data_IF_023798419375
#
_entry.id   IF_023798419375
#
_cell.length_a   1.000
_cell.length_b   1.000
_cell.length_c   1.000
_cell.angle_alpha   90.00
_cell.angle_beta   90.00
_cell.angle_gamma   90.00
#
_symmetry.space_group_name_H-M   'P 1'
#
loop_
_entity.id
_entity.type
_entity.pdbx_description
1 polymer ?
#
# COMPACT_ATOMS: atom_id res chain seq x y z
N UNK A 1 -0.50 -9.72 -19.13
CA UNK A 1 0.31 -8.90 -18.76
C UNK A 1 1.48 -9.93 -18.38
N UNK A 2 2.60 -9.15 -18.26
CA UNK A 2 3.58 -9.42 -17.70
C UNK A 2 3.21 -9.64 -15.69
N UNK A 3 4.02 -10.49 -15.33
CA UNK A 3 4.27 -10.49 -13.57
C UNK A 3 5.23 -9.78 -13.28
N UNK A 4 5.01 -9.29 -11.93
CA UNK A 4 6.48 -9.11 -11.10
C UNK A 4 6.75 -9.71 -10.36
N UNK A 5 8.26 -10.72 -11.05
CA UNK A 5 8.99 -11.92 -10.60
C UNK A 5 9.47 -11.64 -9.08
N UNK A 6 9.29 -12.58 -8.07
CA UNK A 6 9.63 -12.34 -7.14
C UNK A 6 11.35 -12.06 -6.83
N UNK A 7 12.14 -12.33 -8.09
CA UNK A 7 13.53 -12.36 -7.66
C UNK A 7 14.13 -10.58 -8.00
N UNK A 8 13.09 -10.12 -8.30
CA UNK A 8 13.33 -8.51 -8.57
C UNK A 8 13.12 -7.82 -7.04
N UNK A 9 12.78 -8.40 -5.92
CA UNK A 9 12.75 -8.28 -4.53
C UNK A 9 14.28 -8.47 -3.59
N UNK A 10 15.11 -9.87 -4.17
CA UNK A 10 15.73 -10.36 -3.58
C UNK A 10 16.93 -9.74 -3.92
N UNK A 11 17.08 -9.20 -4.74
CA UNK A 11 17.92 -7.82 -5.58
C UNK A 11 17.60 -6.99 -4.62
N UNK A 12 18.86 -6.60 -3.82
CA UNK A 12 19.71 -5.55 -2.89
C UNK A 12 19.29 -5.37 -1.50
N UNK A 13 19.99 -4.66 -0.85
CA UNK A 13 20.30 -3.33 0.29
C UNK A 13 20.66 -2.16 -0.30
N UNK A 14 20.32 -1.83 -1.18
CA UNK A 14 20.71 -0.70 -1.98
C UNK A 14 19.62 0.67 -2.91
N UNK A 15 18.51 -0.51 -3.24
CA UNK A 15 17.58 0.50 -3.91
C UNK A 15 16.35 1.19 -3.16
N UNK A 16 16.49 2.19 -3.53
CA UNK A 16 15.59 3.33 -2.74
C UNK A 16 14.34 3.01 -3.57
N UNK A 17 14.61 2.67 -4.83
CA UNK A 17 12.71 3.58 -5.71
C UNK A 17 12.95 2.22 -6.59
N UNK A 18 11.27 1.36 -6.44
CA UNK A 18 10.97 1.03 -7.87
C UNK A 18 10.36 1.56 -8.60
N UNK A 19 10.01 1.58 -9.59
CA UNK A 19 8.90 2.69 -10.61
C UNK A 19 8.62 1.72 -11.86
N UNK A 20 7.03 1.12 -11.43
CA UNK A 20 6.84 -0.08 -12.67
C UNK A 20 5.85 0.34 -12.96
N UNK A 21 5.20 1.53 -12.80
CA UNK A 21 3.94 2.42 -13.28
C UNK A 21 3.42 2.53 -14.75
N UNK A 22 2.84 3.17 -15.05
CA UNK A 22 2.26 2.93 -16.16
C UNK A 22 2.37 1.58 -17.41
N UNK A 23 2.00 0.59 -16.52
CA UNK A 23 2.59 -0.82 -17.62
C UNK A 23 1.28 -1.63 -17.65
N UNK A 24 1.53 -2.70 -18.58
CA UNK A 24 0.63 -3.91 -18.54
C UNK A 24 0.65 -5.17 -17.36
N UNK A 25 1.36 -5.13 -16.50
CA UNK A 25 1.70 -5.72 -15.23
C UNK A 25 0.57 -6.45 -14.62
N UNK A 26 0.45 -7.77 -14.28
CA UNK A 26 -0.69 -8.60 -14.10
C UNK A 26 -0.11 -9.47 -13.02
N UNK A 27 -0.70 -9.94 -11.82
CA UNK A 27 -0.75 -10.55 -11.04
C UNK A 27 -1.15 -10.32 -9.75
N UNK A 28 -0.31 -10.78 -8.45
CA UNK A 28 0.10 -9.76 -7.65
C UNK A 28 1.31 -9.49 -7.07
N UNK A 29 1.73 -8.41 -6.48
CA UNK A 29 2.88 -7.98 -4.91
C UNK A 29 3.75 -8.81 -4.95
N UNK A 30 4.49 -10.12 -5.00
CA UNK A 30 5.48 -11.00 -4.43
C UNK A 30 5.79 -10.63 -2.73
N UNK A 31 5.64 -11.47 -2.30
CA UNK A 31 5.67 -11.31 -0.58
C UNK A 31 7.27 -11.00 -0.17
N UNK A 32 8.60 -11.72 -1.16
CA UNK A 32 9.73 -10.88 -1.40
C UNK A 32 9.77 -9.33 -1.26
N UNK A 33 8.79 -8.81 -2.16
CA UNK A 33 9.17 -6.90 -1.32
C UNK A 33 9.36 -7.03 0.25
N UNK A 34 9.06 -7.62 0.91
CA UNK A 34 9.89 -7.53 2.57
C UNK A 34 11.01 -7.95 2.56
N UNK A 35 11.33 -8.15 1.63
CA UNK A 35 13.13 -7.69 1.88
C UNK A 35 14.12 -6.64 1.42
N UNK A 36 13.25 -5.98 0.91
CA UNK A 36 13.61 -4.39 0.70
C UNK A 36 13.95 -3.65 1.34
N UNK A 37 14.82 -3.43 2.57
CA UNK A 37 14.43 -3.11 3.54
C UNK A 37 15.05 -1.63 3.61
N UNK A 38 15.43 -1.23 2.57
CA UNK A 38 15.94 0.37 2.17
C UNK A 38 15.20 1.16 0.80
N UNK A 39 14.01 0.22 0.60
CA UNK A 39 13.19 1.23 -0.57
C UNK A 39 12.47 1.81 0.45
N UNK A 40 12.64 3.25 -0.30
CA UNK A 40 11.63 4.71 -0.26
C UNK A 40 10.64 5.13 -0.67
N UNK A 41 10.07 4.78 -2.01
CA UNK A 41 9.77 4.54 -2.89
C UNK A 41 9.07 3.73 -4.10
N UNK A 42 7.58 3.39 -3.99
CA UNK A 42 7.44 2.06 -4.93
C UNK A 42 6.04 2.76 -5.59
N UNK A 43 6.57 2.72 -6.94
CA UNK A 43 5.43 3.37 -7.94
C UNK A 43 4.95 1.84 -8.85
N UNK A 44 3.83 1.71 -8.89
CA UNK A 44 3.03 0.45 -9.27
C UNK A 44 1.43 1.31 -9.54
N UNK A 45 1.22 2.32 -9.35
CA UNK A 45 0.11 2.63 -10.72
C UNK A 45 -0.34 2.14 -11.81
N UNK A 46 -1.38 2.21 -12.45
CA UNK A 46 -1.82 2.13 -13.91
C UNK A 46 -1.25 0.97 -14.64
N UNK A 47 -1.75 0.02 -13.70
CA UNK A 47 -1.31 -1.38 -14.03
C UNK A 47 -2.79 -2.42 -13.81
N UNK A 48 -2.78 -3.79 -14.39
CA UNK A 48 -3.61 -4.73 -13.62
C UNK A 48 -3.34 -5.58 -12.69
N UNK A 49 -2.63 -5.26 -11.69
CA UNK A 49 -2.43 -5.70 -10.58
C UNK A 49 -3.81 -5.83 -9.35
N UNK A 50 -3.28 -7.36 -9.45
CA UNK A 50 -4.48 -8.06 -8.36
C UNK A 50 -4.08 -8.54 -6.87
N UNK A 51 -5.35 -9.05 -6.20
CA UNK A 51 -5.54 -9.72 -5.14
C UNK A 51 -4.78 -8.16 -3.95
N UNK A 52 -4.39 -9.14 -2.53
CA UNK A 52 -4.62 -8.11 -1.43
C UNK A 52 -2.98 -7.62 -1.84
N UNK A 53 -2.81 -6.36 -0.43
CA UNK A 53 -1.45 -5.68 -0.47
C UNK A 53 -1.21 -6.84 0.47
N UNK A 54 0.16 -6.90 0.26
CA UNK A 54 0.78 -8.06 1.21
C UNK A 54 1.65 -7.38 2.38
N UNK A 55 1.14 -8.42 3.34
CA UNK A 55 1.48 -7.62 4.60
C UNK A 55 2.89 -6.94 5.39
N UNK A 56 3.94 -8.04 4.33
CA UNK A 56 5.25 -7.92 4.49
C UNK A 56 5.56 -6.64 3.89
N UNK A 57 4.61 -5.67 3.22
CA UNK A 57 5.31 -4.53 3.28
C UNK A 57 5.52 -4.04 4.38
N UNK A 58 4.81 -3.85 5.55
CA UNK A 58 5.35 -3.27 6.59
C UNK A 58 6.90 -3.53 7.44
N UNK A 59 7.16 -4.75 6.79
CA UNK A 59 8.76 -5.19 7.04
C UNK A 59 10.06 -3.74 6.50
N UNK A 60 9.37 -3.01 5.04
CA UNK A 60 9.71 -1.98 4.82
C UNK A 60 9.94 -0.97 5.10
N UNK A 61 10.28 -0.77 6.66
CA UNK A 61 10.19 0.24 7.46
C UNK A 61 10.80 1.24 7.06
N UNK A 62 11.38 1.40 6.04
CA UNK A 62 12.10 3.01 4.89
C UNK A 62 11.15 3.28 4.39
N UNK A 63 9.87 2.44 3.81
CA UNK A 63 8.91 2.59 2.61
C UNK A 63 8.32 4.40 3.36
N UNK A 64 7.96 5.30 2.38
CA UNK A 64 7.44 6.59 2.38
C UNK A 64 6.35 6.75 1.42
N UNK A 65 6.43 6.43 0.33
CA UNK A 65 5.82 6.62 -0.98
C UNK A 65 5.31 5.24 -1.20
N UNK A 66 3.92 5.36 -0.88
CA UNK A 66 3.55 4.08 -2.26
C UNK A 66 2.06 4.16 -2.64
N UNK A 67 2.40 4.07 -4.50
CA UNK A 67 1.10 4.34 -5.62
C UNK A 67 1.26 3.36 -5.66
N UNK A 68 -0.32 2.82 -5.84
CA UNK A 68 -0.71 1.55 -6.26
C UNK A 68 -2.02 2.06 -6.91
N UNK A 69 -2.62 3.31 -7.48
CA UNK A 69 -3.41 3.52 -7.98
C UNK A 69 -3.86 2.96 -9.57
N UNK A 70 -5.11 3.33 -9.49
CA UNK A 70 -5.57 2.18 -10.81
C UNK A 70 -4.86 0.96 -11.13
N UNK A 71 -5.75 0.00 -10.22
CA UNK A 71 -4.99 -1.40 -10.31
C UNK A 71 -6.00 -2.07 -9.78
N UNK A 72 -6.69 -3.49 -9.32
CA UNK A 72 -7.34 -4.34 -9.14
C UNK A 72 -7.29 -4.93 -7.51
N UNK A 73 -6.29 -4.30 -6.59
CA UNK A 73 -5.73 -4.86 -5.46
C UNK A 73 -7.12 -4.63 -4.56
N UNK A 74 -7.75 -6.10 -3.31
CA UNK A 74 -8.76 -6.36 -3.30
C UNK A 74 -8.32 -6.44 -1.92
N UNK A 75 -9.58 -6.56 -0.67
CA UNK A 75 -9.40 -7.00 0.36
C UNK A 75 -8.96 -5.73 1.47
N UNK A 76 -8.45 -5.87 2.57
CA UNK A 76 -8.31 -4.99 3.83
C UNK A 76 -6.76 -4.28 3.56
N UNK A 77 -6.52 -2.72 3.94
CA UNK A 77 -5.62 -2.14 4.04
C UNK A 77 -4.72 -2.95 5.13
N UNK A 78 -3.46 -3.38 4.87
CA UNK A 78 -2.74 -4.59 5.62
C UNK A 78 -2.49 -3.19 7.04
N UNK A 79 -2.39 -3.83 8.38
CA UNK A 79 -2.38 -2.69 9.75
C UNK A 79 -0.56 -2.83 10.14
N UNK A 80 -0.11 -3.19 9.26
CA UNK A 80 1.45 -3.31 9.53
C UNK A 80 1.83 -2.66 8.49
N UNK A 81 1.23 -1.85 7.64
CA UNK A 81 1.38 -0.48 6.81
C UNK A 81 2.27 0.74 7.97
N UNK A 82 1.33 0.79 8.93
CA UNK A 82 1.31 1.43 10.22
C UNK A 82 2.77 1.65 10.90
N UNK A 83 3.89 0.31 10.51
CA UNK A 83 5.12 0.75 11.14
C UNK A 83 5.54 1.46 10.42
N UNK A 84 5.48 2.32 8.82
CA UNK A 84 6.48 3.27 8.52
C UNK A 84 6.44 4.59 9.13
N UNK A 85 7.66 5.61 8.28
CA UNK A 85 7.72 7.14 9.54
C UNK A 85 7.42 8.02 8.35
N UNK A 86 6.60 8.73 8.16
CA UNK A 86 6.02 9.81 7.35
C UNK A 86 5.89 9.40 6.15
N UNK A 87 4.56 8.74 5.93
CA UNK A 87 4.25 8.04 4.78
C UNK A 87 3.00 8.62 3.98
N UNK A 88 2.98 8.52 2.31
CA UNK A 88 2.36 8.71 1.70
C UNK A 88 1.46 7.33 0.66
N UNK A 89 0.51 7.36 0.63
CA UNK A 89 -0.11 6.20 0.30
C UNK A 89 -1.07 6.13 -0.70
N UNK A 90 -1.52 6.08 -1.53
CA UNK A 90 -2.29 6.49 -2.77
C UNK A 90 -2.62 4.96 -3.20
N UNK A 91 -3.83 5.01 -3.17
CA UNK A 91 -4.63 3.73 -3.20
C UNK A 91 -5.74 3.75 -3.74
N UNK A 92 -6.48 4.80 -4.50
CA UNK A 92 -7.72 5.13 -4.94
C UNK A 92 -7.83 4.23 -6.54
N UNK A 93 -8.50 4.15 -7.38
CA UNK A 93 -9.00 3.30 -7.92
C UNK A 93 -8.32 1.69 -7.99
N UNK A 94 -9.23 1.39 -7.03
CA UNK A 94 -8.91 -0.15 -6.52
C UNK A 94 -10.55 -0.61 -5.96
N UNK A 95 -10.19 -1.88 -6.05
CA UNK A 95 -11.39 -2.77 -5.02
C UNK A 95 -11.39 -2.81 -3.61
N UNK A 96 -10.71 -2.21 -2.94
CA UNK A 96 -10.10 -2.59 -1.40
C UNK A 96 -11.27 -2.13 -0.98
N UNK A 97 -11.42 -2.80 -0.06
CA UNK A 97 -12.62 -3.40 1.23
C UNK A 97 -12.06 -3.20 2.18
N UNK A 98 -13.62 -3.89 3.59
CA UNK A 98 -12.83 -3.77 4.79
C UNK A 98 -12.79 -2.45 5.67
N UNK A 99 -12.23 -2.10 6.78
CA UNK A 99 -11.95 -1.39 8.16
C UNK A 99 -10.40 -0.54 8.33
N UNK A 100 -10.55 0.49 8.01
CA UNK A 100 -9.24 1.47 8.49
C UNK A 100 -8.45 1.09 9.78
N UNK A 101 -6.90 0.00 9.78
CA UNK A 101 -6.82 -0.30 10.96
C UNK A 101 -6.92 0.75 11.77
N UNK A 102 -7.25 0.84 13.60
CA UNK A 102 -6.96 2.24 14.32
C UNK A 102 -5.26 2.88 14.42
N UNK A 103 -4.45 1.76 14.31
CA UNK A 103 -3.09 1.95 13.84
C UNK A 103 -2.65 2.99 12.52
N UNK A 104 -3.36 2.80 11.37
CA UNK A 104 -3.14 3.75 10.46
C UNK A 104 -4.21 5.25 10.92
N UNK A 105 -5.59 5.21 11.57
CA UNK A 105 -6.45 5.92 12.06
C UNK A 105 -5.69 7.15 12.65
N UNK A 106 -4.84 6.71 13.66
CA UNK A 106 -3.98 6.82 14.85
C UNK A 106 -2.92 8.12 14.17
N UNK A 107 -2.59 7.31 12.85
CA UNK A 107 -1.40 8.16 12.22
C UNK A 107 -2.29 9.48 10.61
N UNK A 108 -3.19 9.24 10.98
CA UNK A 108 -4.07 10.11 9.88
C UNK A 108 -4.24 11.40 10.85
N UNK A 109 -4.36 11.42 12.43
CA UNK A 109 -5.41 12.35 13.21
C UNK A 109 -3.84 13.02 13.54
N UNK A 110 -2.60 12.31 13.73
CA UNK A 110 -1.89 13.11 14.37
C UNK A 110 -0.28 13.68 12.57
N UNK A 111 -1.40 13.64 11.68
CA UNK A 111 -0.72 14.13 10.40
C UNK A 111 0.55 13.32 9.79
N UNK A 112 1.03 11.92 10.35
CA UNK A 112 2.25 11.35 9.76
C UNK A 112 2.40 9.92 9.18
N UNK A 113 0.63 10.39 8.38
CA UNK A 113 0.54 9.69 7.02
C UNK A 113 -0.88 10.19 6.37
N UNK A 114 -0.53 10.05 5.10
CA UNK A 114 -1.59 10.63 4.02
C UNK A 114 -2.20 9.39 3.29
N UNK A 115 -3.47 9.60 3.13
CA UNK A 115 -4.01 8.29 2.67
C UNK A 115 -4.96 8.55 1.33
N UNK A 116 -4.77 8.46 0.40
CA UNK A 116 -6.35 8.75 -0.61
C UNK A 116 -6.53 7.32 -1.64
N UNK A 117 -7.72 6.92 -0.98
CA UNK A 117 -8.53 5.90 -1.74
C UNK A 117 -9.63 6.36 -1.84
N UNK A 118 -10.47 5.50 -2.52
CA UNK A 118 -12.01 5.66 -3.25
C UNK A 118 -13.05 6.48 -2.01
N UNK A 119 -13.26 6.91 -1.51
CA UNK A 119 -14.15 7.45 -0.45
C UNK A 119 -14.18 9.00 -0.37
N UNK A 120 -15.49 9.39 -0.37
CA UNK A 120 -15.55 11.03 -0.53
C UNK A 120 -14.95 11.38 0.61
N UNK A 121 -14.79 10.69 1.99
CA UNK A 121 -14.49 11.79 2.91
C UNK A 121 -14.05 10.05 3.84
N UNK A 122 -12.47 9.91 4.63
CA UNK A 122 -12.18 9.02 5.54
C UNK A 122 -12.28 9.87 7.09
N UNK A 123 -13.12 9.33 7.49
CA UNK A 123 -13.13 9.46 9.10
C UNK A 123 -13.09 8.55 10.35
N UNK A 124 -12.18 8.61 10.75
CA UNK A 124 -11.59 8.32 12.05
C UNK A 124 -12.24 9.11 12.92
N UNK A 125 -13.20 8.16 13.93
CA UNK A 125 -13.49 8.49 15.34
C UNK A 125 -13.80 7.39 16.14
N UNK A 126 -13.30 8.21 17.17
CA UNK A 126 -12.76 7.31 18.60
C UNK A 126 -13.73 5.85 18.88
N UNK A 127 -12.91 4.99 19.04
CA UNK A 127 -13.24 3.35 20.09
C UNK A 127 -14.48 2.74 19.72
N UNK A 128 -14.95 1.75 18.65
CA UNK A 128 -15.25 0.71 19.21
C UNK A 128 -15.32 0.02 17.74
N UNK A 129 -15.51 0.18 16.70
CA UNK A 129 -16.07 -0.59 15.43
C UNK A 129 -16.80 0.15 14.47
N UNK A 130 -15.84 0.44 13.33
CA UNK A 130 -16.32 1.66 12.43
C UNK A 130 -16.30 0.70 10.69
N UNK A 131 -17.14 0.09 10.50
CA UNK A 131 -17.19 -0.38 9.23
C UNK A 131 -17.19 0.59 8.62
N UNK A 132 -16.25 0.87 7.44
CA UNK A 132 -16.32 1.69 6.34
C UNK A 132 -16.97 1.10 5.38
N UNK A 133 -17.82 2.42 4.79
CA UNK A 133 -18.54 2.46 3.61
C UNK A 133 -17.69 3.66 3.16
N UNK A 134 -17.30 3.34 1.73
CA UNK A 134 -17.53 4.06 0.72
C UNK A 134 -18.95 4.60 0.12
N UNK A 135 -19.16 6.23 0.50
CA UNK A 135 -20.50 5.93 0.59
C UNK A 135 -20.55 6.39 -1.03
#
# INVERSE_FOLDING_TARGET
GATIPPGLFTMSNVVKLIALDDNNLQGTVPTEIGYMTLLGTLHLQNNGLAGTIPSELGLVTSLQWLDVTNNHFSGEIPVQIANWVRSYLLMSSNDLEGVIPAAICDRLENNSLFLEVDCEEVYCVNNASRVLQCG
#
